data_IF_553910858289
#
_entry.id   IF_553910858289
#
_cell.length_a   1.000
_cell.length_b   1.000
_cell.length_c   1.000
_cell.angle_alpha   90.00
_cell.angle_beta   90.00
_cell.angle_gamma   90.00
#
_symmetry.space_group_name_H-M   'P 1'
#
loop_
_entity.id
_entity.type
_entity.pdbx_description
1 polymer ?
#
# COMPACT_ATOMS: atom_id res chain seq x y z
N UNK A 1 11.96 -0.75 -3.71
CA UNK A 1 11.40 -1.65 -3.94
C UNK A 1 11.11 -2.86 -4.52
N UNK A 2 11.04 -3.52 -3.32
CA UNK A 2 10.94 -5.46 -4.03
C UNK A 2 9.54 -5.81 -3.66
N UNK A 3 9.41 -6.46 -4.75
CA UNK A 3 8.30 -7.08 -5.47
C UNK A 3 8.27 -8.46 -5.28
N UNK A 4 7.35 -9.10 -4.25
CA UNK A 4 7.44 -10.94 -4.35
C UNK A 4 5.84 -11.31 -4.75
N UNK A 5 5.34 -12.01 -5.91
CA UNK A 5 4.21 -13.04 -5.53
C UNK A 5 4.37 -14.45 -5.22
N UNK A 6 3.68 -14.50 -4.35
CA UNK A 6 2.63 -15.76 -3.40
C UNK A 6 1.90 -16.18 -4.37
N UNK A 7 2.37 -17.55 -5.01
CA UNK A 7 1.33 -18.11 -5.68
C UNK A 7 0.19 -18.81 -5.22
N UNK A 8 0.89 -19.25 -3.46
CA UNK A 8 -0.50 -20.09 -2.87
C UNK A 8 -1.42 -18.83 -2.44
N UNK A 9 -1.40 -17.95 -2.00
CA UNK A 9 -1.51 -16.99 -1.81
C UNK A 9 -2.54 -15.77 -2.58
N UNK A 10 -2.18 -16.20 -3.78
CA UNK A 10 -2.51 -15.07 -4.90
C UNK A 10 -2.13 -13.30 -4.43
N UNK A 11 -1.50 -13.42 -3.40
CA UNK A 11 -0.77 -11.98 -2.98
C UNK A 11 0.01 -11.42 -3.23
N UNK A 12 0.55 -10.44 -3.52
CA UNK A 12 2.15 -9.21 -3.51
C UNK A 12 2.41 -8.68 -2.31
N UNK A 13 3.70 -9.32 -1.65
CA UNK A 13 4.53 -8.72 -1.10
C UNK A 13 5.36 -7.28 -1.02
N UNK A 14 5.07 -6.05 -1.09
CA UNK A 14 5.74 -4.74 -1.68
C UNK A 14 6.42 -4.29 0.06
N UNK A 15 8.10 -4.56 -0.21
CA UNK A 15 8.54 -3.81 0.64
C UNK A 15 9.58 -2.63 0.32
N UNK A 16 9.81 -1.63 0.85
CA UNK A 16 10.26 -0.58 0.48
C UNK A 16 11.69 -0.93 1.91
N UNK A 17 12.93 -0.33 1.63
CA UNK A 17 13.89 0.32 2.47
C UNK A 17 13.69 1.95 2.35
N UNK A 18 13.95 2.59 3.62
CA UNK A 18 14.35 4.11 3.84
C UNK A 18 15.30 4.59 5.08
N UNK A 19 15.85 5.44 4.97
CA UNK A 19 16.77 5.52 5.72
C UNK A 19 16.28 5.92 6.99
N UNK A 20 15.11 6.19 7.10
CA UNK A 20 14.69 6.52 8.70
C UNK A 20 14.06 5.33 9.57
N UNK A 21 13.52 4.17 8.46
CA UNK A 21 13.55 2.84 9.45
C UNK A 21 14.53 1.85 8.09
N UNK A 22 15.75 2.17 8.57
CA UNK A 22 16.33 1.05 7.96
C UNK A 22 16.63 -0.34 8.11
N UNK A 23 15.57 -1.18 9.56
CA UNK A 23 15.80 -2.77 9.62
C UNK A 23 14.29 -2.86 9.18
N UNK A 24 13.02 -1.89 9.22
CA UNK A 24 11.76 -2.59 8.78
C UNK A 24 11.34 -2.71 7.58
N UNK A 25 11.77 -4.40 7.42
CA UNK A 25 11.23 -5.03 6.00
C UNK A 25 9.76 -5.59 6.22
N UNK A 26 9.06 -4.78 6.58
CA UNK A 26 7.17 -5.50 6.45
C UNK A 26 6.54 -4.95 5.76
N UNK A 27 6.46 -6.34 5.04
CA UNK A 27 5.85 -5.75 3.22
C UNK A 27 4.32 -5.04 3.52
N UNK A 28 4.17 -4.10 2.67
CA UNK A 28 2.61 -4.30 2.21
C UNK A 28 2.08 -5.33 1.56
N UNK A 29 0.98 -5.92 1.65
CA UNK A 29 0.38 -6.89 1.64
C UNK A 29 -0.53 -7.17 1.02
N UNK A 30 -0.82 -7.35 -0.55
CA UNK A 30 -2.12 -6.99 -1.09
C UNK A 30 -2.76 -8.18 -2.37
N UNK A 31 -3.14 -7.27 -3.20
CA UNK A 31 -3.76 -8.07 -4.28
C UNK A 31 -4.81 -7.25 -4.97
N UNK A 32 -4.95 -7.50 -6.36
CA UNK A 32 -5.74 -7.00 -7.41
C UNK A 32 -7.05 -8.15 -7.60
N UNK A 33 -7.85 -7.33 -7.55
CA UNK A 33 -9.25 -8.28 -7.44
C UNK A 33 -10.31 -6.94 -8.39
N UNK A 34 -10.77 -7.34 -9.57
CA UNK A 34 -11.46 -6.83 -10.41
C UNK A 34 -10.84 -5.63 -10.98
N UNK A 35 -10.31 -5.23 -11.42
CA UNK A 35 -8.92 -4.02 -11.38
C UNK A 35 -8.55 -3.29 -10.70
N UNK A 36 -8.93 -3.52 -9.14
CA UNK A 36 -8.40 -2.53 -8.29
C UNK A 36 -7.93 -3.62 -7.33
N UNK A 37 -6.76 -2.81 -7.11
CA UNK A 37 -5.54 -3.38 -5.97
C UNK A 37 -5.26 -2.87 -4.79
N UNK A 38 -5.46 -3.77 -3.69
CA UNK A 38 -5.82 -3.03 -2.29
C UNK A 38 -4.87 -3.53 -1.58
N UNK A 39 -3.61 -3.26 -1.03
CA UNK A 39 -2.39 -3.52 -0.39
C UNK A 39 -2.53 -2.48 1.41
N UNK A 40 -2.27 -3.95 2.50
CA UNK A 40 -2.55 -3.06 3.22
C UNK A 40 -1.10 -3.54 4.02
N UNK A 41 -0.52 -2.35 5.35
CA UNK A 41 0.47 -3.11 5.85
C UNK A 41 0.09 -1.90 7.64
N UNK A 42 0.58 -2.55 9.22
CA UNK A 42 1.03 -2.40 9.91
C UNK A 42 2.45 -2.13 10.32
N UNK A 43 2.50 -0.28 10.41
CA UNK A 43 3.87 -0.07 10.90
C UNK A 43 3.57 0.32 12.69
N UNK A 44 4.91 0.54 13.17
CA UNK A 44 4.55 1.71 14.78
C UNK A 44 5.12 3.28 14.05
N UNK A 45 3.73 4.09 14.72
CA UNK A 45 4.35 4.71 14.77
C UNK A 45 5.71 5.69 16.11
N UNK A 46 6.66 6.96 15.64
CA UNK A 46 7.03 7.41 16.65
C UNK A 46 6.92 7.15 18.39
N UNK A 47 5.40 7.52 18.67
CA UNK A 47 4.97 7.25 19.97
C UNK A 47 4.75 5.65 20.22
N UNK A 48 4.55 4.88 19.32
CA UNK A 48 4.69 3.05 19.80
C UNK A 48 3.38 2.56 19.84
N UNK A 49 2.26 3.78 18.60
CA UNK A 49 1.18 3.42 18.13
C UNK A 49 0.47 2.11 16.60
N UNK A 50 0.57 1.30 16.72
CA UNK A 50 -0.11 0.94 15.39
C UNK A 50 -0.79 2.02 14.73
N UNK A 51 -0.18 2.07 13.47
CA UNK A 51 -0.69 2.71 12.32
C UNK A 51 -0.71 1.89 11.12
N UNK A 52 -2.25 1.84 10.63
CA UNK A 52 -2.28 0.96 9.87
C UNK A 52 -2.22 1.59 8.07
N UNK A 53 -1.85 1.19 7.72
CA UNK A 53 -1.41 2.12 5.90
C UNK A 53 -2.27 0.77 4.94
N UNK A 54 -2.33 1.86 3.54
CA UNK A 54 -3.44 1.05 2.74
C UNK A 54 -3.10 1.84 1.27
N UNK A 55 -2.48 1.35 0.56
CA UNK A 55 -2.41 1.58 -1.12
C UNK A 55 -3.40 1.20 -1.64
N UNK A 56 -4.22 1.98 -1.81
CA UNK A 56 -5.17 1.51 -3.52
C UNK A 56 -5.03 1.96 -4.71
N UNK A 57 -4.94 1.19 -5.58
CA UNK A 57 -4.84 1.28 -7.06
C UNK A 57 -5.82 1.22 -7.64
N UNK A 58 -6.39 2.12 -8.30
CA UNK A 58 -7.29 2.42 -8.92
C UNK A 58 -7.49 2.97 -10.74
N UNK A 59 -9.05 2.75 -11.07
CA UNK A 59 -8.80 3.97 -12.23
C UNK A 59 -7.97 3.74 -13.73
N UNK A 60 -7.48 2.17 -13.15
CA UNK A 60 -6.37 1.88 -14.50
C UNK A 60 -7.22 1.41 -15.88
N UNK A 61 -6.51 2.06 -16.76
CA UNK A 61 -7.13 2.11 -17.89
C UNK A 61 -5.30 1.68 -19.00
N UNK A 62 -5.57 1.44 -20.02
CA UNK A 62 -4.50 1.61 -21.21
C UNK A 62 -3.58 2.36 -20.81
N UNK A 63 -3.73 4.33 -20.96
CA UNK A 63 -3.19 5.04 -20.53
C UNK A 63 -3.32 6.23 -19.36
N UNK A 64 -4.17 5.38 -18.32
CA UNK A 64 -4.22 5.88 -17.07
C UNK A 64 -4.10 4.84 -15.64
N UNK A 65 -4.03 5.44 -14.77
CA UNK A 65 -3.90 4.56 -13.09
C UNK A 65 -4.11 5.95 -12.63
N UNK A 66 -4.59 5.42 -11.20
CA UNK A 66 -4.71 6.37 -9.25
C UNK A 66 -3.94 5.42 -8.98
N UNK A 67 -3.43 5.74 -8.36
CA UNK A 67 -2.62 5.71 -6.87
C UNK A 67 -3.34 6.17 -5.39
N UNK A 68 -3.09 5.98 -4.51
CA UNK A 68 -3.77 6.43 -3.17
C UNK A 68 -3.46 5.79 -2.06
N UNK A 69 -2.59 6.37 -1.05
CA UNK A 69 -2.35 6.64 0.57
C UNK A 69 -2.93 6.81 1.11
N UNK A 70 -3.90 5.91 2.06
CA UNK A 70 -4.57 6.31 3.34
C UNK A 70 -3.57 5.20 4.51
N UNK A 71 -4.19 6.39 5.34
CA UNK A 71 -3.70 5.85 6.82
C UNK A 71 -5.32 5.80 8.03
N UNK A 72 -5.06 4.67 8.71
CA UNK A 72 -5.78 4.75 9.87
C UNK A 72 -4.92 4.16 11.52
N UNK A 73 -5.81 5.02 12.42
CA UNK A 73 -5.47 5.21 13.60
C UNK A 73 -5.96 4.38 14.63
N UNK A 74 -7.08 3.61 13.97
CA UNK A 74 -8.02 2.75 15.02
C UNK A 74 -8.59 1.34 14.15
N UNK A 75 -7.55 0.35 13.71
CA UNK A 75 -7.57 -0.82 13.53
C UNK A 75 -8.00 -0.76 11.84
N UNK A 76 -8.18 0.24 11.13
CA UNK A 76 -8.69 0.31 9.85
C UNK A 76 -10.49 0.68 9.66
N UNK A 77 -10.94 0.86 10.82
CA UNK A 77 -12.40 1.29 10.75
C UNK A 77 -12.66 2.61 10.18
N UNK A 78 -11.89 3.49 10.39
CA UNK A 78 -11.54 4.85 9.40
C UNK A 78 -10.81 4.90 8.37
N UNK A 79 -10.47 5.94 7.64
CA UNK A 79 -9.17 5.77 7.05
C UNK A 79 -9.38 7.11 6.34
N UNK A 80 -8.11 7.92 6.27
CA UNK A 80 -7.56 9.18 6.24
C UNK A 80 -6.69 9.36 4.32
N UNK A 81 -7.29 9.27 3.69
CA UNK A 81 -6.55 9.93 2.28
C UNK A 81 -5.35 10.83 2.00
N UNK A 82 -4.50 10.62 2.51
CA UNK A 82 -3.30 10.96 2.80
C UNK A 82 -2.55 11.82 1.72
N UNK A 83 -2.42 11.08 0.44
CA UNK A 83 -2.20 11.35 -1.12
C UNK A 83 -2.26 10.31 -2.00
N UNK A 84 -2.67 11.08 -3.25
CA UNK A 84 -3.45 10.86 -3.98
C UNK A 84 -2.56 11.12 -5.90
N UNK A 85 -1.93 10.15 -6.51
CA UNK A 85 -0.95 10.20 -7.51
C UNK A 85 -1.75 9.48 -8.56
N UNK A 86 -2.16 10.61 -10.03
CA UNK A 86 -2.55 10.03 -11.12
C UNK A 86 -1.71 10.05 -12.09
N UNK A 87 -1.75 8.96 -12.53
CA UNK A 87 -0.39 8.83 -13.99
C UNK A 87 -1.40 8.94 -15.24
N UNK A 88 -0.80 9.81 -16.05
CA UNK A 88 -0.92 9.38 -17.63
C UNK A 88 -0.21 9.18 -18.60
N UNK A 89 -0.71 8.44 -19.62
CA UNK A 89 0.69 8.02 -20.30
C UNK A 89 0.14 8.68 -22.13
N UNK A 90 1.19 9.40 -22.78
CA UNK A 90 1.08 10.05 -23.87
C UNK A 90 2.25 9.52 -24.62
#
# INVERSE_FOLDING_TARGET
>A
MILAYDEETKQWSLAWLDNRNPHDFRPLIGKFDNGIGVFNQVVETPDGKPLHMRFTWDEITENTARWQQAFSFDGGNNWDTNWIMEFTRS
#
